data_IF_643752389571
#
_entry.id   IF_643752389571
#
_cell.length_a   1.000
_cell.length_b   1.000
_cell.length_c   1.000
_cell.angle_alpha   90.00
_cell.angle_beta   90.00
_cell.angle_gamma   90.00
#
_symmetry.space_group_name_H-M   'P 1'
#
loop_
_entity.id
_entity.type
_entity.pdbx_description
1 polymer ?
#
# COMPACT_ATOMS: atom_id res chain seq x y z
N UNK A 1 0.72 -1.20 2.83
CA UNK A 1 -0.05 -2.56 3.18
C UNK A 1 -1.67 -2.44 2.78
N UNK A 2 -2.41 -3.19 1.90
CA UNK A 2 -3.82 -3.11 2.34
C UNK A 2 -4.44 -3.65 3.52
N UNK A 3 -5.39 -3.00 4.28
CA UNK A 3 -6.05 -3.40 5.03
C UNK A 3 -7.51 -3.67 4.69
N UNK A 4 -8.31 -4.57 5.45
CA UNK A 4 -9.21 -5.11 5.12
C UNK A 4 -10.14 -5.29 6.05
N UNK A 5 -11.29 -5.73 5.75
CA UNK A 5 -12.55 -5.75 6.86
C UNK A 5 -13.33 -7.17 6.91
N UNK A 6 -12.67 -7.92 5.96
CA UNK A 6 -12.64 -9.34 6.09
C UNK A 6 -11.99 -10.65 5.87
N UNK A 7 -10.99 -9.87 5.65
CA UNK A 7 -9.64 -11.21 5.01
C UNK A 7 -8.60 -10.47 5.58
N UNK A 8 -7.30 -11.50 5.63
CA UNK A 8 -6.28 -10.90 6.19
C UNK A 8 -5.08 -9.44 5.45
N UNK A 9 -4.54 -8.66 6.00
CA UNK A 9 -4.06 -7.65 5.30
C UNK A 9 -3.07 -8.15 4.10
N UNK A 10 -2.49 -7.17 3.16
CA UNK A 10 -1.85 -7.83 1.79
C UNK A 10 -1.13 -6.91 1.97
N UNK A 11 0.35 -7.13 1.63
CA UNK A 11 1.40 -6.26 1.27
C UNK A 11 1.56 -6.04 0.02
N UNK A 12 0.91 -4.82 -0.75
CA UNK A 12 0.72 -4.57 -2.03
C UNK A 12 1.91 -3.67 -2.58
N UNK A 13 2.50 -3.27 -2.00
CA UNK A 13 4.17 -2.66 -2.35
C UNK A 13 5.35 -2.40 -1.18
N UNK A 14 6.58 -2.60 -1.77
CA UNK A 14 7.52 -2.42 -0.88
C UNK A 14 8.61 -1.52 -1.63
N UNK A 15 9.47 -0.85 -0.95
CA UNK A 15 10.40 -0.30 -1.53
C UNK A 15 11.40 0.36 -0.40
N UNK A 16 12.66 0.92 -1.04
CA UNK A 16 14.12 1.25 0.30
C UNK A 16 13.23 2.47 0.76
N UNK A 17 12.32 3.29 0.93
CA UNK A 17 12.12 4.68 1.28
C UNK A 17 10.49 4.79 1.39
N UNK A 18 9.98 5.72 2.36
CA UNK A 18 8.99 5.97 2.34
C UNK A 18 8.41 7.24 0.83
N UNK A 19 9.38 7.47 0.59
CA UNK A 19 9.39 7.97 -0.93
C UNK A 19 9.12 7.42 -1.94
N UNK A 20 9.90 6.01 -2.30
CA UNK A 20 9.69 5.49 -3.22
C UNK A 20 7.97 4.83 -2.88
N UNK A 21 7.65 4.46 -1.93
CA UNK A 21 6.94 3.32 -1.78
C UNK A 21 5.60 4.17 -1.83
N UNK A 22 5.47 5.82 -1.99
CA UNK A 22 4.66 6.94 -1.95
C UNK A 22 4.41 6.88 -3.84
N UNK A 23 5.24 6.91 -4.29
CA UNK A 23 5.63 6.97 -5.64
C UNK A 23 4.73 5.95 -6.35
N UNK A 24 4.64 4.51 -6.39
CA UNK A 24 4.52 3.74 -6.42
C UNK A 24 3.17 2.85 -5.83
N UNK A 25 2.86 3.09 -4.62
CA UNK A 25 1.57 2.26 -4.43
C UNK A 25 0.50 2.17 -5.28
N UNK A 26 0.08 3.69 -5.74
CA UNK A 26 -1.08 4.04 -5.87
C UNK A 26 -1.37 2.74 -7.69
N UNK A 27 -0.35 2.77 -8.30
CA UNK A 27 0.25 2.41 -9.61
C UNK A 27 -0.15 0.40 -8.81
N UNK A 28 0.62 0.10 -7.77
CA UNK A 28 0.46 -1.44 -7.25
C UNK A 28 -0.62 -2.32 -6.96
N UNK A 29 -2.01 -0.94 -6.60
CA UNK A 29 -3.28 -1.00 -5.82
C UNK A 29 -4.29 -1.63 -6.88
N UNK A 30 -3.82 -0.93 -8.25
CA UNK A 30 -4.43 -1.28 -9.16
C UNK A 30 -4.21 -2.38 -9.95
N UNK A 31 -3.07 -2.93 -9.84
CA UNK A 31 -1.92 -4.02 -10.56
C UNK A 31 -2.20 -5.35 -9.50
N UNK A 32 -2.46 -5.19 -8.41
CA UNK A 32 -2.21 -6.40 -7.43
C UNK A 32 -3.66 -6.68 -6.93
N UNK A 33 -4.77 -5.97 -7.10
CA UNK A 33 -5.46 -6.42 -6.29
C UNK A 33 -6.78 -5.60 -7.48
N UNK A 34 -7.88 -7.27 -7.68
CA UNK A 34 -8.99 -6.87 -8.46
C UNK A 34 -9.48 -6.09 -8.22
N UNK A 35 -10.91 -5.82 -8.89
CA UNK A 35 -11.99 -4.81 -8.60
C UNK A 35 -12.50 -5.39 -7.40
N UNK A 36 -12.86 -6.69 -6.89
CA UNK A 36 -13.71 -7.03 -5.75
C UNK A 36 -12.63 -7.01 -4.49
N UNK A 37 -11.81 -7.04 -4.55
CA UNK A 37 -10.72 -6.76 -3.77
C UNK A 37 -10.87 -5.50 -3.10
N UNK A 38 -10.63 -4.46 -3.78
CA UNK A 38 -10.55 -3.13 -3.98
C UNK A 38 -11.81 -2.37 -3.23
N UNK A 39 -12.78 -2.87 -2.97
CA UNK A 39 -13.89 -2.19 -2.83
C UNK A 39 -13.63 -3.14 -1.16
N UNK A 40 -13.08 -3.89 -0.73
CA UNK A 40 -13.17 -4.65 0.98
C UNK A 40 -11.87 -3.85 1.63
N UNK A 41 -11.29 -2.73 0.57
CA UNK A 41 -9.58 -2.12 1.27
C UNK A 41 -10.26 -1.23 2.46
N UNK A 42 -10.43 -0.86 3.39
CA UNK A 42 -10.42 0.09 4.34
C UNK A 42 -9.50 0.94 4.86
N UNK A 43 -8.24 0.70 4.70
CA UNK A 43 -7.21 1.68 4.50
C UNK A 43 -5.74 1.10 4.24
N UNK A 44 -5.10 2.20 3.34
CA UNK A 44 -3.71 1.78 3.07
C UNK A 44 -2.80 1.76 4.06
N UNK A 45 -1.92 1.55 5.17
CA UNK A 45 -1.14 1.36 6.12
C UNK A 45 0.32 1.50 5.18
N UNK A 46 0.96 2.86 5.45
CA UNK A 46 2.91 2.46 5.29
C UNK A 46 3.05 2.29 6.41
N UNK A 47 4.11 1.26 6.66
CA UNK A 47 4.94 0.32 7.64
C UNK A 47 6.21 0.79 7.31
N UNK A 48 6.87 0.45 8.47
CA UNK A 48 8.24 0.65 7.90
C UNK A 48 8.96 -0.56 8.90
N UNK A 49 10.74 -1.22 8.20
CA UNK A 49 11.04 -1.91 8.71
C UNK A 49 11.98 -1.49 9.84
N UNK A 50 11.79 -1.78 11.17
CA UNK A 50 12.75 -1.48 12.36
C UNK A 50 13.33 -2.28 13.02
N UNK A 51 14.46 -2.25 13.29
CA UNK A 51 15.01 -3.71 13.90
C UNK A 51 16.23 -4.11 12.57
N UNK A 52 16.70 -5.27 13.09
CA UNK A 52 17.48 -5.88 12.53
C UNK A 52 17.53 -6.59 11.31
N UNK A 53 17.78 -6.87 10.34
CA UNK A 53 16.84 -7.10 8.79
C UNK A 53 16.65 -9.19 9.16
N UNK A 54 16.79 -9.53 10.24
CA UNK A 54 16.47 -10.83 10.32
C UNK A 54 15.32 -10.97 11.27
N UNK A 55 15.36 -10.25 11.93
CA UNK A 55 14.54 -10.28 13.61
C UNK A 55 14.06 -9.22 13.92
N UNK A 56 13.90 -7.73 13.14
CA UNK A 56 12.94 -6.98 12.95
C UNK A 56 11.80 -6.55 12.66
N UNK A 57 10.78 -5.71 12.96
CA UNK A 57 9.11 -5.42 13.02
C UNK A 57 8.81 -4.60 11.65
N UNK A 58 7.56 -4.99 11.19
CA UNK A 58 7.08 -3.72 10.75
C UNK A 58 6.45 -2.95 11.65
N UNK A 59 6.63 -1.69 11.08
CA UNK A 59 5.81 -0.61 12.46
C UNK A 59 5.36 0.61 11.50
N UNK A 60 4.07 0.45 11.92
CA UNK A 60 2.69 1.40 11.38
C UNK A 60 3.91 2.94 11.72
N UNK A 61 3.58 3.33 10.01
CA UNK A 61 3.91 5.04 10.38
C UNK A 61 2.59 5.91 10.19
N UNK A 62 2.28 5.75 8.91
CA UNK A 62 0.42 6.60 8.74
C UNK A 62 -0.41 5.99 7.96
N UNK A 63 -1.34 6.20 7.51
CA UNK A 63 -2.18 5.57 6.72
C UNK A 63 -2.19 6.60 5.03
N UNK A 64 -2.00 5.72 4.00
CA UNK A 64 -2.21 6.43 2.60
C UNK A 64 -3.82 6.84 2.45
N UNK A 65 -4.14 7.87 1.35
CA UNK A 65 -5.13 7.82 0.62
C UNK A 65 -5.27 6.75 -0.32
N UNK A 66 -6.38 6.08 -0.35
CA UNK A 66 -7.24 4.96 -1.25
C UNK A 66 -7.02 5.44 -2.67
N UNK A 67 -6.60 5.18 -3.50
CA UNK A 67 -6.19 5.06 -4.69
C UNK A 67 -7.88 5.03 -5.19
N UNK A 68 -8.30 6.02 -5.68
CA UNK A 68 -9.72 6.35 -6.45
C UNK A 68 -9.38 6.07 -8.16
N UNK A 69 -10.31 5.46 -8.87
CA UNK A 69 -9.81 5.61 -10.26
C UNK A 69 -10.28 6.80 -10.99
N UNK A 70 -9.59 8.13 -10.26
CA UNK A 70 -9.30 9.29 -10.86
C UNK A 70 -8.63 9.35 -12.39
N UNK A 71 -9.42 9.69 -13.60
CA UNK A 71 -8.77 9.53 -14.69
C UNK A 71 -7.02 9.55 -14.47
N UNK A 72 -6.45 8.95 -14.10
CA UNK A 72 -4.06 9.15 -14.22
C UNK A 72 -4.07 9.60 -15.65
N UNK A 73 -4.48 11.11 -15.90
CA UNK A 73 -3.91 11.38 -17.29
C UNK A 73 -2.64 11.77 -16.55
N UNK A 74 -1.96 10.70 -17.20
CA UNK A 74 -0.22 11.48 -17.24
C UNK A 74 0.46 12.51 -18.31
N UNK A 75 0.76 13.74 -17.41
CA UNK A 75 1.12 14.29 -18.49
C UNK A 75 2.68 13.94 -18.84
N UNK A 76 2.36 13.65 -20.09
CA UNK A 76 3.74 13.70 -21.00
C UNK A 76 5.12 14.68 -20.53
#
# INVERSE_FOLDING_TARGET
VAVFDDRADLLICLGRSSTQVRANFAQAFFEVLDDEERDHVRSISLQRWHGAPDSGRWIHQTNLTIPVKAKLVRSA
#
